data_IF_845977154636
#
_entry.id   IF_845977154636
#
_cell.length_a   1.000
_cell.length_b   1.000
_cell.length_c   1.000
_cell.angle_alpha   90.00
_cell.angle_beta   90.00
_cell.angle_gamma   90.00
#
_symmetry.space_group_name_H-M   'P 1'
#
loop_
_entity.id
_entity.type
_entity.pdbx_description
1 polymer ?
#
# COMPACT_ATOMS: atom_id res chain seq x y z
N UNK A 1 82.40 -26.06 -28.79
CA UNK A 1 81.61 -26.00 -29.14
C UNK A 1 81.01 -27.29 -29.25
N UNK A 2 79.85 -27.01 -29.11
CA UNK A 2 78.38 -27.03 -29.56
C UNK A 2 76.85 -27.31 -28.80
N UNK A 3 76.40 -26.35 -29.42
CA UNK A 3 74.91 -25.43 -29.33
C UNK A 3 73.58 -26.12 -28.38
N UNK A 4 73.67 -25.29 -27.53
CA UNK A 4 72.44 -25.81 -26.38
C UNK A 4 70.99 -25.23 -27.93
N UNK A 5 70.00 -26.23 -27.89
CA UNK A 5 69.23 -25.77 -28.44
C UNK A 5 68.16 -25.10 -27.77
N UNK A 6 67.49 -23.69 -28.20
CA UNK A 6 66.73 -22.92 -27.45
C UNK A 6 65.31 -23.58 -28.30
N UNK A 7 64.61 -24.12 -27.74
CA UNK A 7 62.89 -24.00 -27.71
C UNK A 7 62.26 -23.09 -27.52
N UNK A 8 62.31 -22.47 -28.41
CA UNK A 8 60.95 -21.73 -28.24
C UNK A 8 59.93 -21.86 -27.95
N UNK A 9 59.41 -22.16 -26.86
CA UNK A 9 57.78 -21.50 -26.93
C UNK A 9 56.92 -20.60 -27.61
N UNK A 10 55.92 -21.32 -28.58
CA UNK A 10 55.11 -20.92 -28.85
C UNK A 10 53.69 -19.99 -28.11
N UNK A 11 53.33 -19.25 -27.79
CA UNK A 11 52.41 -18.72 -27.44
C UNK A 11 51.09 -18.74 -28.26
N UNK A 12 50.67 -19.82 -28.68
CA UNK A 12 48.91 -19.05 -29.20
C UNK A 12 48.09 -18.31 -28.26
N UNK A 13 47.99 -17.76 -28.81
CA UNK A 13 46.56 -16.56 -28.40
C UNK A 13 45.81 -16.72 -29.97
N UNK A 14 45.06 -17.30 -29.01
CA UNK A 14 43.94 -18.01 -30.07
C UNK A 14 43.38 -16.65 -30.06
N UNK A 15 43.40 -15.59 -31.37
CA UNK A 15 42.33 -14.74 -31.34
C UNK A 15 41.51 -14.93 -32.11
N UNK A 16 40.32 -14.79 -30.91
CA UNK A 16 38.94 -15.01 -31.62
C UNK A 16 38.73 -14.63 -32.54
N UNK A 17 38.65 -14.77 -33.76
CA UNK A 17 38.08 -14.04 -35.02
C UNK A 17 36.79 -13.72 -35.00
N UNK A 18 35.82 -12.62 -34.23
CA UNK A 18 34.56 -12.22 -34.26
C UNK A 18 34.32 -11.87 -35.97
N UNK A 19 33.73 -12.63 -36.17
CA UNK A 19 32.66 -12.39 -37.36
C UNK A 19 32.38 -10.67 -37.99
N UNK A 20 32.69 -9.88 -38.09
CA UNK A 20 32.27 -9.10 -37.69
C UNK A 20 31.06 -8.37 -38.30
N UNK A 21 30.30 -9.23 -39.11
CA UNK A 21 28.62 -9.14 -39.66
C UNK A 21 27.84 -9.56 -38.48
N UNK A 22 28.27 -10.84 -38.19
CA UNK A 22 27.73 -11.27 -37.15
C UNK A 22 27.81 -10.92 -35.54
N UNK A 23 28.55 -9.99 -35.26
CA UNK A 23 28.15 -9.18 -34.44
C UNK A 23 27.43 -8.10 -34.27
N UNK A 24 27.72 -7.19 -35.44
CA UNK A 24 26.53 -6.14 -35.95
C UNK A 24 25.06 -6.82 -36.22
N UNK A 25 24.88 -7.86 -36.51
CA UNK A 25 23.52 -9.02 -36.88
C UNK A 25 23.21 -8.78 -35.16
N UNK A 26 23.89 -9.56 -34.35
CA UNK A 26 23.29 -9.71 -32.85
C UNK A 26 23.49 -8.41 -32.42
N UNK A 27 23.95 -7.07 -32.47
CA UNK A 27 23.87 -5.66 -31.60
C UNK A 27 22.26 -5.73 -32.16
N UNK A 28 22.09 -5.89 -33.35
CA UNK A 28 20.82 -4.65 -34.19
C UNK A 28 19.68 -5.33 -33.36
N UNK A 29 19.89 -6.80 -33.21
CA UNK A 29 18.74 -7.87 -32.98
C UNK A 29 18.45 -6.98 -31.58
N UNK A 30 19.03 -7.24 -30.61
CA UNK A 30 19.23 -6.64 -29.41
C UNK A 30 18.39 -5.30 -29.48
N UNK A 31 19.03 -4.66 -29.99
CA UNK A 31 18.78 -3.06 -30.29
C UNK A 31 16.93 -3.32 -30.49
N UNK A 32 16.60 -3.87 -32.12
CA UNK A 32 15.38 -3.91 -31.61
C UNK A 32 14.55 -4.58 -30.58
N UNK A 33 15.06 -5.31 -29.46
CA UNK A 33 14.28 -5.96 -28.66
C UNK A 33 14.05 -4.90 -28.02
N UNK A 34 14.99 -4.49 -27.23
CA UNK A 34 14.62 -3.17 -26.22
C UNK A 34 14.50 -2.16 -26.73
N UNK A 35 14.17 -1.97 -28.22
CA UNK A 35 13.29 -0.79 -29.01
C UNK A 35 11.52 -1.25 -28.70
N UNK A 36 11.74 -2.65 -29.06
CA UNK A 36 9.82 -2.65 -28.62
C UNK A 36 9.55 -3.31 -27.27
N UNK A 37 10.48 -3.60 -26.65
CA UNK A 37 10.02 -2.75 -25.19
C UNK A 37 9.48 -1.80 -24.71
N UNK A 38 10.48 -0.62 -24.99
CA UNK A 38 10.49 0.72 -24.94
C UNK A 38 9.14 1.06 -25.54
N UNK A 39 9.18 0.56 -26.75
CA UNK A 39 7.42 0.87 -27.16
C UNK A 39 6.61 0.44 -26.75
N UNK A 40 6.35 -1.05 -25.80
CA UNK A 40 4.89 -1.22 -25.26
C UNK A 40 5.12 -0.51 -24.06
N UNK A 41 6.65 -0.35 -23.28
CA UNK A 41 6.33 0.73 -22.21
C UNK A 41 5.54 2.09 -22.37
N UNK A 42 5.81 3.11 -23.72
CA UNK A 42 5.15 4.16 -23.89
C UNK A 42 4.18 3.68 -24.49
N UNK A 43 3.19 2.55 -24.88
CA UNK A 43 2.16 2.36 -25.16
C UNK A 43 1.22 2.28 -24.40
N UNK A 44 1.66 1.34 -23.29
CA UNK A 44 1.01 1.41 -21.69
C UNK A 44 0.68 2.75 -20.98
N UNK A 45 1.92 3.45 -20.49
CA UNK A 45 1.78 4.34 -20.05
C UNK A 45 0.79 5.82 -20.86
N UNK A 46 1.10 5.66 -22.13
CA UNK A 46 0.15 6.90 -22.67
C UNK A 46 -1.04 6.26 -23.22
N UNK A 47 -1.34 5.53 -24.14
CA UNK A 47 -2.64 5.02 -24.17
C UNK A 47 -3.82 4.47 -23.32
N UNK A 48 -3.36 3.87 -22.01
CA UNK A 48 -3.94 3.12 -21.45
C UNK A 48 -3.21 3.29 -19.39
N UNK A 49 -3.49 4.95 -19.45
CA UNK A 49 -2.81 5.34 -17.94
C UNK A 49 -4.14 5.09 -16.70
N UNK A 50 -4.63 5.63 -16.91
CA UNK A 50 -6.43 5.57 -16.44
C UNK A 50 -6.81 4.12 -16.06
N UNK A 51 -6.60 3.33 -16.10
CA UNK A 51 -6.97 1.98 -16.12
C UNK A 51 -6.52 1.50 -14.69
N UNK A 52 -5.44 1.70 -14.49
CA UNK A 52 -4.05 1.35 -13.97
C UNK A 52 -3.85 2.21 -12.52
N UNK A 53 -4.10 3.90 -12.58
CA UNK A 53 -4.37 4.93 -12.20
C UNK A 53 -5.25 4.43 -11.67
N UNK A 54 -6.37 4.45 -11.94
CA UNK A 54 -7.76 3.86 -11.11
C UNK A 54 -8.27 2.47 -10.41
N UNK A 55 -7.37 2.15 -10.56
CA UNK A 55 -7.07 0.77 -10.08
C UNK A 55 -6.52 1.09 -8.46
N UNK A 56 -5.06 1.54 -8.73
CA UNK A 56 -4.28 1.89 -7.58
C UNK A 56 -5.18 2.87 -6.55
N UNK A 57 -5.86 4.08 -7.09
CA UNK A 57 -6.47 4.88 -6.35
C UNK A 57 -7.79 4.28 -5.80
N UNK A 58 -8.72 3.46 -6.23
CA UNK A 58 -9.17 2.55 -5.77
C UNK A 58 -8.83 2.03 -4.89
N UNK A 59 -7.41 1.51 -4.42
CA UNK A 59 -6.85 0.90 -3.22
C UNK A 59 -6.59 1.78 -2.30
N UNK A 60 -5.95 2.83 -2.60
CA UNK A 60 -4.97 4.00 -2.19
C UNK A 60 -5.70 5.33 -1.74
N UNK A 61 -6.66 5.70 -1.94
CA UNK A 61 -6.66 6.94 -1.99
C UNK A 61 -8.53 7.16 -1.20
N UNK A 62 -8.13 7.07 0.46
CA UNK A 62 -9.01 7.70 0.85
C UNK A 62 -9.68 9.31 1.43
N UNK A 63 -10.14 9.71 1.32
CA UNK A 63 -10.63 11.14 1.53
C UNK A 63 -11.37 10.86 2.88
N UNK A 64 -10.73 11.75 3.93
CA UNK A 64 -10.76 11.82 4.85
C UNK A 64 -11.11 13.63 5.19
N UNK A 65 -12.96 14.11 5.33
CA UNK A 65 -12.97 14.97 5.22
C UNK A 65 -12.41 16.02 6.85
N UNK A 66 -11.72 16.63 7.11
CA UNK A 66 -10.86 17.31 7.95
C UNK A 66 -12.37 18.43 8.49
N UNK A 67 -12.83 18.03 9.45
CA UNK A 67 -13.78 18.86 10.09
C UNK A 67 -13.04 20.04 10.82
N UNK A 68 -13.74 21.41 10.70
CA UNK A 68 -13.28 22.25 10.95
C UNK A 68 -14.20 22.77 12.28
N UNK A 69 -13.91 23.36 13.31
CA UNK A 69 -14.41 23.32 14.42
C UNK A 69 -15.79 24.37 14.22
N UNK A 70 -17.19 24.20 15.19
CA UNK A 70 -17.92 25.22 14.79
C UNK A 70 -17.72 26.24 15.69
N UNK A 71 -17.90 27.84 15.47
CA UNK A 71 -17.47 29.00 16.17
C UNK A 71 -18.50 28.71 17.27
N UNK A 72 -17.92 29.28 18.65
CA UNK A 72 -18.46 29.96 19.47
C UNK A 72 -19.95 30.65 19.50
N UNK A 73 -20.80 30.29 20.18
CA UNK A 73 -22.00 31.65 20.43
C UNK A 73 -21.67 31.90 21.77
N UNK A 74 -21.54 33.33 21.66
CA UNK A 74 -21.74 34.11 23.03
C UNK A 74 -22.74 34.89 23.34
N UNK A 75 -22.97 35.19 24.46
CA UNK A 75 -24.60 36.44 24.66
C UNK A 75 -23.45 37.87 24.15
N UNK A 76 -24.51 39.02 24.75
CA UNK A 76 -23.72 40.41 24.47
C UNK A 76 -22.49 40.58 25.38
N UNK A 77 -23.10 39.85 26.82
CA UNK A 77 -21.85 39.96 27.28
C UNK A 77 -20.42 39.18 27.75
N UNK A 78 -20.44 38.47 26.45
CA UNK A 78 -19.45 37.56 25.68
C UNK A 78 -19.73 36.24 26.51
N UNK A 79 -20.27 36.00 27.07
CA UNK A 79 -20.48 34.77 28.21
C UNK A 79 -20.69 33.59 27.10
N UNK A 80 -20.41 32.50 26.87
CA UNK A 80 -20.82 31.35 26.30
C UNK A 80 -21.91 30.80 26.28
N UNK A 81 -22.85 30.80 25.38
CA UNK A 81 -24.17 29.92 25.43
C UNK A 81 -23.97 28.51 24.60
N UNK A 82 -23.15 28.12 23.74
CA UNK A 82 -22.61 27.04 23.07
C UNK A 82 -21.53 26.70 22.16
N UNK A 83 -20.75 26.08 22.82
CA UNK A 83 -19.24 25.22 22.64
C UNK A 83 -19.22 24.18 21.71
N UNK A 84 -17.87 23.92 20.87
CA UNK A 84 -17.98 22.90 20.31
C UNK A 84 -16.66 22.12 20.99
N UNK A 85 -17.15 21.16 21.80
CA UNK A 85 -16.26 20.12 22.45
C UNK A 85 -15.65 19.30 21.43
N UNK A 86 -14.46 18.88 21.42
CA UNK A 86 -14.14 17.48 20.81
C UNK A 86 -14.04 16.28 21.08
N UNK A 87 -15.20 15.56 20.61
CA UNK A 87 -15.11 14.07 20.76
C UNK A 87 -15.08 13.06 20.13
N UNK A 88 -14.38 11.73 20.01
CA UNK A 88 -14.58 10.66 19.56
C UNK A 88 -15.03 9.93 18.97
N UNK A 89 -14.99 8.79 18.08
CA UNK A 89 -15.97 7.59 17.97
C UNK A 89 -15.16 6.57 17.55
N UNK A 90 -15.20 5.69 18.79
CA UNK A 90 -14.84 4.35 18.37
C UNK A 90 -15.54 3.26 17.44
N UNK A 91 -14.58 2.95 16.71
CA UNK A 91 -15.37 1.77 15.56
C UNK A 91 -14.06 0.89 15.58
N UNK A 92 -15.08 -0.34 14.59
CA UNK A 92 -13.98 -1.41 14.34
C UNK A 92 -14.45 -1.79 13.22
N UNK A 93 -13.49 -2.86 12.60
CA UNK A 93 -13.50 -3.91 10.91
C UNK A 93 -13.73 -4.90 11.27
N UNK A 94 -14.85 -5.38 11.70
CA UNK A 94 -15.58 -6.78 11.60
C UNK A 94 -14.71 -7.66 10.49
N UNK A 95 -14.46 -7.38 9.43
CA UNK A 95 -13.44 -8.31 7.96
C UNK A 95 -12.10 -8.72 8.65
N UNK A 96 -11.26 -7.53 9.60
CA UNK A 96 -10.35 -7.34 9.37
C UNK A 96 -10.32 -8.68 11.30
N UNK A 97 -11.31 -8.27 12.27
CA UNK A 97 -11.21 -9.04 13.02
C UNK A 97 -11.43 -10.55 12.99
N UNK A 98 -12.62 -10.85 11.61
CA UNK A 98 -12.46 -12.12 11.62
C UNK A 98 -11.37 -12.56 11.11
N UNK A 99 -10.54 -11.87 10.08
CA UNK A 99 -9.35 -12.84 9.31
C UNK A 99 -8.54 -12.84 10.23
N UNK A 100 -8.15 -12.13 11.12
CA UNK A 100 -7.14 -12.01 11.81
C UNK A 100 -7.90 -13.00 13.19
N UNK A 101 -8.75 -13.59 13.22
CA UNK A 101 -9.03 -14.22 14.57
C UNK A 101 -8.94 -14.01 15.98
N UNK A 102 -9.30 -12.13 15.75
CA UNK A 102 -9.09 -11.00 17.34
C UNK A 102 -10.52 -11.36 17.80
N UNK A 103 -11.45 -12.34 17.57
CA UNK A 103 -12.28 -12.92 18.28
C UNK A 103 -12.03 -13.74 19.53
N UNK A 104 -10.77 -14.42 19.53
CA UNK A 104 -10.82 -15.22 20.13
C UNK A 104 -10.37 -14.90 21.55
N UNK A 105 -9.70 -13.72 21.82
CA UNK A 105 -9.19 -13.14 23.38
C UNK A 105 -10.64 -12.37 23.71
N UNK A 106 -11.77 -13.44 23.92
CA UNK A 106 -12.85 -12.38 24.55
C UNK A 106 -12.61 -11.42 25.65
N UNK A 107 -12.14 -11.49 26.42
CA UNK A 107 -12.04 -11.11 27.56
C UNK A 107 -11.22 -9.64 27.47
N UNK A 108 -10.84 -9.37 26.21
CA UNK A 108 -10.25 -8.01 25.71
C UNK A 108 -11.52 -6.89 24.88
N UNK A 109 -12.15 -7.83 24.80
CA UNK A 109 -13.60 -7.62 24.36
C UNK A 109 -14.73 -7.12 25.13
N UNK A 110 -14.67 -8.00 26.31
CA UNK A 110 -15.07 -7.87 27.31
C UNK A 110 -14.50 -6.10 28.30
N UNK A 111 -13.39 -6.00 28.46
CA UNK A 111 -12.65 -5.09 29.21
C UNK A 111 -13.19 -3.93 28.24
N UNK A 112 -12.90 -3.84 27.03
CA UNK A 112 -13.58 -2.63 26.35
C UNK A 112 -15.31 -2.04 26.04
N UNK A 113 -15.72 -3.20 26.32
CA UNK A 113 -17.79 -3.02 26.40
C UNK A 113 -17.50 -2.43 27.95
N UNK A 114 -17.23 -2.81 28.85
CA UNK A 114 -17.51 -2.29 30.08
C UNK A 114 -16.52 -0.55 30.24
N UNK A 115 -15.34 -0.27 29.54
CA UNK A 115 -15.10 0.90 29.20
C UNK A 115 -16.37 2.09 28.99
N UNK A 116 -16.45 1.41 27.91
CA UNK A 116 -17.51 1.85 26.98
C UNK A 116 -18.94 1.59 27.32
N UNK A 117 -19.33 0.74 28.16
CA UNK A 117 -20.54 1.11 29.43
C UNK A 117 -22.20 0.45 28.42
N UNK A 118 -21.02 -0.18 27.66
CA UNK A 118 -22.03 -1.71 26.72
C UNK A 118 -22.20 -2.83 27.29
N UNK A 119 -23.30 -3.37 27.30
CA UNK A 119 -23.36 -4.99 27.32
C UNK A 119 -22.77 -5.94 26.76
N UNK A 120 -21.56 -6.24 27.41
CA UNK A 120 -20.60 -7.14 26.53
C UNK A 120 -20.85 -8.36 25.57
N UNK A 121 -21.70 -8.98 25.87
CA UNK A 121 -22.95 -9.80 24.77
C UNK A 121 -23.11 -9.07 23.84
N UNK A 122 -23.96 -7.69 23.58
CA UNK A 122 -24.43 -7.22 22.61
C UNK A 122 -23.46 -6.80 21.79
N UNK A 123 -22.03 -6.34 22.40
CA UNK A 123 -21.17 -5.81 21.84
C UNK A 123 -20.37 -7.11 20.93
N UNK A 124 -20.53 -8.24 21.14
CA UNK A 124 -19.89 -9.16 20.59
C UNK A 124 -21.07 -9.46 19.15
N UNK A 125 -22.54 -9.39 20.18
CA UNK A 125 -23.21 -9.91 18.86
C UNK A 125 -22.86 -8.95 17.79
N UNK A 126 -23.08 -7.43 17.83
CA UNK A 126 -23.00 -6.28 17.29
C UNK A 126 -21.92 -6.79 16.13
N UNK A 127 -20.72 -7.21 16.37
CA UNK A 127 -19.23 -7.30 15.60
C UNK A 127 -20.23 -8.84 14.56
N UNK A 128 -20.33 -9.55 15.46
CA UNK A 128 -20.85 -10.65 14.51
C UNK A 128 -21.72 -10.74 13.25
N UNK A 129 -22.98 -9.71 13.65
CA UNK A 129 -23.99 -9.62 12.71
C UNK A 129 -23.40 -9.07 11.56
N UNK A 130 -22.11 -8.31 11.91
CA UNK A 130 -21.53 -7.42 10.56
C UNK A 130 -20.41 -7.77 10.05
N UNK A 131 -20.10 -9.15 10.50
CA UNK A 131 -18.73 -9.80 9.71
C UNK A 131 -18.25 -8.80 8.23
N UNK A 132 -19.35 -8.87 7.30
CA UNK A 132 -18.78 -8.77 5.65
C UNK A 132 -18.82 -6.65 5.89
N UNK A 133 -18.88 -6.42 6.64
CA UNK A 133 -18.85 -4.62 6.82
C UNK A 133 -17.73 -4.06 7.42
N UNK A 134 -16.68 -3.56 6.36
CA UNK A 134 -15.29 -2.99 6.99
C UNK A 134 -15.35 -1.61 8.13
N UNK A 135 -16.41 -1.47 8.60
CA UNK A 135 -16.47 -0.39 9.18
C UNK A 135 -17.86 -0.51 10.22
N UNK A 136 -18.08 -0.40 11.13
CA UNK A 136 -19.24 -0.03 12.33
C UNK A 136 -18.58 0.50 13.61
N UNK A 137 -19.63 1.58 14.10
CA UNK A 137 -19.42 2.40 15.05
C UNK A 137 -19.70 1.48 16.38
N UNK A 138 -18.69 1.51 17.10
CA UNK A 138 -18.91 0.39 18.43
C UNK A 138 -19.77 1.91 19.41
N UNK A 139 -19.31 3.21 19.68
CA UNK A 139 -19.67 4.12 20.31
C UNK A 139 -19.32 5.56 19.95
N UNK A 140 -19.77 6.16 20.08
CA UNK A 140 -19.89 7.95 19.21
C UNK A 140 -19.89 8.24 20.36
N UNK A 141 -19.36 9.70 20.47
CA UNK A 141 -19.22 11.03 21.47
C UNK A 141 -18.13 10.63 22.30
N UNK A 142 -17.49 9.55 22.61
CA UNK A 142 -16.27 9.23 23.52
C UNK A 142 -15.65 10.36 24.11
N UNK A 143 -16.03 10.45 25.12
CA UNK A 143 -14.29 11.48 25.87
C UNK A 143 -13.06 11.25 25.18
N UNK A 144 -12.49 12.29 24.83
CA UNK A 144 -10.85 12.12 24.83
C UNK A 144 -10.49 11.74 25.65
#
# INVERSE_FOLDING_TARGET
>A
MKKKSSVKKKNNQDSMVLIRWRFYLVLLVIFFAFSALAGRIAYIQIIEPDNLIKQGDLRSIRAKTLHSARGIISDRNGEPLAVSVPVEAVWADPVRIFKEGGLKEINRWYALADVLGLKRQELIEKIKRNENKRFIYLQRQVSP
#
